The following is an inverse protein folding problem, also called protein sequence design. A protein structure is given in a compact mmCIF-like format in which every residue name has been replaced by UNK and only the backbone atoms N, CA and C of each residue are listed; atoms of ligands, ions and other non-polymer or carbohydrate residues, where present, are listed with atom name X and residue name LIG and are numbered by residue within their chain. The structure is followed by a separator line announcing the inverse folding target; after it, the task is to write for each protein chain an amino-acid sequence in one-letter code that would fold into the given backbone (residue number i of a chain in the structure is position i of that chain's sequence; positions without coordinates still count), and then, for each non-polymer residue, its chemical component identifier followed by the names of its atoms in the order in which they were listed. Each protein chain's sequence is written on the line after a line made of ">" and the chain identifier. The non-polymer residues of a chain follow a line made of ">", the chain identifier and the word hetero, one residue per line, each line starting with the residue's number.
data_IF_652698383077
#
_entry.id   IF_652698383077
#
_cell.length_a   1.000
_cell.length_b   1.000
_cell.length_c   1.000
_cell.angle_alpha   90.00
_cell.angle_beta   90.00
_cell.angle_gamma   90.00
#
_symmetry.space_group_name_H-M   'P 1'
#
loop_
_entity.id
_entity.type
_entity.pdbx_description
1 polymer ?
#
# COMPACT_ATOMS: atom_id res chain seq x y z
N UNK A 1 -12.46 -8.13 7.31
CA UNK A 1 -12.53 -7.86 6.07
C UNK A 1 -12.53 -8.56 5.23
N UNK A 2 -13.07 -8.71 3.75
CA UNK A 2 -13.15 -9.95 2.93
C UNK A 2 -11.92 -9.61 2.08
N UNK A 3 -10.82 -10.64 1.36
CA UNK A 3 -10.14 -10.83 0.88
C UNK A 3 -10.58 -9.89 0.07
N UNK A 4 -11.34 -9.86 -1.39
CA UNK A 4 -12.29 -9.38 -2.40
C UNK A 4 -11.85 -7.54 -2.13
N UNK A 5 -12.21 -7.12 -0.69
CA UNK A 5 -12.20 -5.76 -0.65
C UNK A 5 -10.54 -5.20 -0.31
N UNK A 6 -9.92 -6.18 0.66
CA UNK A 6 -8.54 -5.53 0.65
C UNK A 6 -7.73 -5.62 -0.53
N UNK A 7 -8.24 -6.37 -2.15
CA UNK A 7 -7.26 -6.53 -3.50
C UNK A 7 -8.35 -4.99 -3.78
N UNK A 8 -9.52 -4.44 -3.81
CA UNK A 8 -9.88 -3.15 -4.00
C UNK A 8 -9.16 -2.29 -3.79
N UNK A 9 -9.08 -2.34 -2.58
CA UNK A 9 -8.46 -1.10 -1.43
C UNK A 9 -6.90 -1.22 -2.25
N UNK A 10 -6.02 -1.96 -2.30
CA UNK A 10 -4.70 -2.50 -3.12
C UNK A 10 -4.63 -1.53 -4.21
N UNK A 11 -5.60 -2.14 -4.98
CA UNK A 11 -5.42 -1.51 -6.48
C UNK A 11 -6.08 0.27 -6.52
N UNK A 12 -6.61 0.51 -5.32
CA UNK A 12 -6.86 2.27 -5.79
C UNK A 12 -6.25 3.09 -5.04
N UNK A 13 -5.03 2.40 -4.17
CA UNK A 13 -3.74 2.91 -4.23
C UNK A 13 -2.54 3.10 -4.90
N UNK A 14 -2.59 4.27 -5.32
CA UNK A 14 -1.18 4.71 -6.30
C UNK A 14 0.32 4.36 -5.76
N UNK A 15 0.36 3.29 -5.30
CA UNK A 15 1.72 2.92 -4.92
C UNK A 15 2.75 2.84 -5.75
N UNK A 16 3.66 3.77 -5.47
CA UNK A 16 4.81 3.77 -6.21
C UNK A 16 6.01 2.53 -6.46
N UNK A 17 5.49 1.44 -5.42
CA UNK A 17 5.94 0.36 -5.30
C UNK A 17 5.62 -0.88 -6.53
N UNK A 18 7.00 -1.07 -7.17
CA UNK A 18 7.01 -2.46 -8.60
C UNK A 18 6.87 -3.48 -7.44
N UNK A 19 5.85 -4.14 -7.08
CA UNK A 19 4.95 -5.27 -6.59
C UNK A 19 4.37 -5.76 -7.69
N UNK A 20 4.47 -6.96 -7.80
CA UNK A 20 3.52 -7.62 -8.76
C UNK A 20 2.09 -8.62 -7.64
N UNK A 21 1.52 -7.52 -8.18
CA UNK A 21 -0.23 -7.61 -7.50
C UNK A 21 -1.15 -8.72 -8.61
N UNK A 22 -0.46 -9.29 -9.29
CA UNK A 22 -1.05 -10.12 -10.14
C UNK A 22 -1.91 -11.38 -9.11
N UNK A 23 -3.49 -11.40 -9.72
CA UNK A 23 -4.77 -12.39 -9.32
C UNK A 23 -3.89 -13.68 -8.53
N UNK A 24 -2.70 -13.83 -8.73
CA UNK A 24 -2.29 -15.82 -9.04
C UNK A 24 -1.37 -15.17 -7.64
N UNK A 25 -0.53 -14.09 -7.81
CA UNK A 25 0.38 -13.57 -6.22
C UNK A 25 -0.89 -13.40 -5.04
N UNK A 26 -1.49 -12.81 -5.79
CA UNK A 26 -2.50 -12.12 -3.90
C UNK A 26 -3.05 -13.50 -3.90
N UNK A 27 -3.52 -14.51 -4.81
CA UNK A 27 -4.15 -15.67 -4.44
C UNK A 27 -3.40 -17.06 -3.55
N UNK A 28 -2.27 -16.77 -3.38
CA UNK A 28 -1.06 -17.28 -3.04
C UNK A 28 -1.06 -16.64 -1.58
N UNK A 29 -1.67 -15.58 -1.57
CA UNK A 29 -0.68 -15.45 -0.50
C UNK A 29 -1.83 -15.39 0.48
N UNK A 30 -1.54 -15.18 2.08
CA UNK A 30 -2.64 -15.57 2.86
C UNK A 30 -3.28 -14.44 3.40
N UNK A 31 -4.50 -14.02 4.18
CA UNK A 31 -5.30 -13.09 4.28
C UNK A 31 -4.64 -11.95 5.47
N UNK A 32 -3.71 -12.72 6.46
CA UNK A 32 -2.97 -12.02 7.27
C UNK A 32 -1.70 -11.26 6.63
N UNK A 33 -1.25 -11.22 5.60
CA UNK A 33 0.11 -10.91 4.72
C UNK A 33 -0.41 -10.00 3.98
N UNK A 34 -1.94 -9.96 3.22
CA UNK A 34 -2.96 -9.01 2.84
C UNK A 34 -2.81 -8.02 3.40
N UNK A 35 -3.20 -8.31 4.58
CA UNK A 35 -3.42 -7.07 5.50
C UNK A 35 -2.31 -6.07 5.80
N UNK A 36 -1.16 -7.00 6.17
CA UNK A 36 0.17 -6.03 6.18
C UNK A 36 0.59 -5.47 4.57
N UNK A 37 0.13 -6.11 3.74
CA UNK A 37 0.73 -5.36 2.72
C UNK A 37 -0.10 -4.30 1.96
N UNK A 38 -1.48 -4.24 2.31
CA UNK A 38 -2.71 -3.30 2.37
C UNK A 38 -2.10 -1.80 3.65
N UNK A 39 -1.87 -2.19 5.03
CA UNK A 39 -1.55 -1.19 5.62
C UNK A 39 0.01 -0.73 5.20
N UNK A 40 1.13 -1.31 4.42
CA UNK A 40 2.01 -0.43 4.66
C UNK A 40 1.89 0.40 3.26
N UNK A 41 1.13 -0.52 2.27
CA UNK A 41 0.55 0.62 0.84
C UNK A 41 0.27 2.03 1.61
N UNK A 42 -0.96 1.48 2.79
CA UNK A 42 -1.72 2.78 2.86
C UNK A 42 -0.95 3.84 3.67
N UNK A 43 0.15 3.48 4.60
CA UNK A 43 1.31 4.27 5.15
C UNK A 43 1.94 5.10 3.62
N UNK A 44 2.35 4.78 2.82
CA UNK A 44 3.20 4.90 1.74
C UNK A 44 1.96 6.06 0.80
N UNK A 45 0.42 5.50 0.89
CA UNK A 45 -0.18 6.65 -0.26
C UNK A 45 0.23 7.76 0.86
N UNK A 46 -0.04 7.55 2.36
CA UNK A 46 0.00 9.03 3.22
C UNK A 46 1.03 9.61 3.56
N UNK A 47 2.09 9.03 2.92
CA UNK A 47 3.69 9.61 3.25
C UNK A 47 3.94 9.95 2.01
N UNK A 48 3.54 9.43 0.65
CA UNK A 48 3.72 10.04 -0.69
C UNK A 48 2.89 11.63 -0.70
N UNK A 49 1.86 11.33 0.19
CA UNK A 49 1.30 12.64 0.30
C UNK A 49 1.63 13.46 0.83
N UNK A 50 2.65 13.33 1.99
CA UNK A 50 3.14 14.51 2.91
C UNK A 50 4.66 14.78 2.70
N UNK A 51 5.08 14.36 1.43
CA UNK A 51 6.31 14.75 0.72
C UNK A 51 6.08 16.44 0.38
N UNK A 52 5.97 17.35 1.85
CA UNK A 52 6.56 18.71 1.62
C UNK A 52 6.81 19.38 2.79
N UNK A 53 6.55 18.82 3.93
CA UNK A 53 6.71 19.82 5.36
C UNK A 53 7.84 19.67 6.31
N UNK A 54 8.84 18.89 5.92
CA UNK A 54 9.87 18.64 6.62
C UNK A 54 11.26 18.60 6.30
N UNK A 55 11.07 19.00 5.10
CA UNK A 55 13.10 19.79 4.31
C UNK A 55 12.61 21.05 5.26
N UNK A 56 12.47 22.28 5.86
CA UNK A 56 12.57 23.63 6.64
C UNK A 56 13.41 23.04 7.87
N UNK A 57 14.99 22.56 7.79
CA UNK A 57 16.32 23.03 9.08
C UNK A 57 16.27 24.50 8.84
N UNK A 58 16.81 24.99 9.90
CA UNK A 58 17.09 26.12 10.48
C UNK A 58 18.24 27.10 9.72
N UNK A 59 18.33 28.17 9.12
CA UNK A 59 18.82 29.11 8.79
C UNK A 59 19.03 30.59 9.11
#
# INVERSE_FOLDING_TARGET
>A
MRRAGLVRLLRSMDCGFRIDFSDEYLKSMSIERLRHVVLAASLHDHSACQGDRSAQGPA
#
